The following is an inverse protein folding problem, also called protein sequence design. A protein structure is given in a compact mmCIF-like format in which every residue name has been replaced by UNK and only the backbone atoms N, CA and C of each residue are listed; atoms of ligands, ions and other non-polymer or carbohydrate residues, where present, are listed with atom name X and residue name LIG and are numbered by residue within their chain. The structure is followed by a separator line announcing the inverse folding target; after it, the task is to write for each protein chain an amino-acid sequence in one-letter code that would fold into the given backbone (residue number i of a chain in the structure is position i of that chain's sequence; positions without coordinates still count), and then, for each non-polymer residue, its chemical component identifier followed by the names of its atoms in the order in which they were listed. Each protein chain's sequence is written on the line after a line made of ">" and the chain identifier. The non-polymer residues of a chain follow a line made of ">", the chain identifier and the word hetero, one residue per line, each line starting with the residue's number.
data_IF_850916435991
#
_entry.id   IF_850916435991
#
_cell.length_a   1.000
_cell.length_b   1.000
_cell.length_c   1.000
_cell.angle_alpha   90.00
_cell.angle_beta   90.00
_cell.angle_gamma   90.00
#
_symmetry.space_group_name_H-M   'P 1'
#
loop_
_entity.id
_entity.type
_entity.pdbx_description
1 polymer ?
#
# COMPACT_ATOMS: atom_id res chain seq x y z
N UNK A 1 -29.62 -20.15 -6.64
CA UNK A 1 -28.67 -19.19 -7.63
C UNK A 1 -27.49 -18.84 -6.81
N UNK A 2 -26.61 -19.17 -8.19
CA UNK A 2 -25.50 -18.26 -7.59
C UNK A 2 -24.80 -17.65 -8.88
N UNK A 3 -23.96 -16.39 -8.57
CA UNK A 3 -23.48 -15.31 -9.70
C UNK A 3 -22.32 -15.08 -9.47
N UNK A 4 -21.59 -15.31 -10.05
CA UNK A 4 -19.73 -14.83 -9.99
C UNK A 4 -18.72 -15.15 -11.07
N UNK A 5 -17.69 -14.68 -10.76
CA UNK A 5 -16.78 -15.11 -11.72
C UNK A 5 -16.13 -16.16 -11.00
N UNK A 6 -15.65 -17.15 -12.28
CA UNK A 6 -14.86 -18.50 -12.09
C UNK A 6 -13.73 -18.32 -11.67
N UNK A 7 -13.22 -18.45 -10.11
CA UNK A 7 -12.00 -19.06 -10.08
C UNK A 7 -11.45 -20.15 -10.30
N UNK A 8 -11.68 -21.75 -9.99
CA UNK A 8 -11.71 -22.58 -10.47
C UNK A 8 -12.40 -23.62 -10.43
N UNK A 9 -12.13 -24.84 -11.17
CA UNK A 9 -13.63 -26.08 -11.54
C UNK A 9 -12.97 -27.33 -11.29
N UNK A 10 -13.22 -28.08 -10.71
CA UNK A 10 -12.81 -29.50 -10.98
C UNK A 10 -13.83 -30.41 -10.94
N UNK A 11 -13.77 -31.85 -10.58
CA UNK A 11 -14.73 -32.92 -11.01
C UNK A 11 -15.50 -32.97 -10.09
N UNK A 12 -15.41 -32.24 -8.60
CA UNK A 12 -16.04 -32.42 -7.51
C UNK A 12 -17.13 -30.92 -7.16
N UNK A 13 -16.55 -29.50 -7.96
CA UNK A 13 -17.11 -28.48 -6.65
C UNK A 13 -16.51 -27.23 -8.30
N UNK A 14 -17.65 -26.50 -7.93
CA UNK A 14 -17.11 -25.31 -8.66
C UNK A 14 -16.88 -24.15 -7.60
N UNK A 15 -15.91 -22.93 -7.82
CA UNK A 15 -15.87 -22.22 -7.10
C UNK A 15 -16.05 -20.35 -7.52
N UNK A 16 -16.55 -19.85 -7.23
CA UNK A 16 -17.47 -18.72 -7.78
C UNK A 16 -17.00 -17.47 -6.71
N UNK A 17 -16.22 -16.52 -6.95
CA UNK A 17 -16.11 -15.22 -6.12
C UNK A 17 -17.51 -14.40 -6.97
N UNK A 18 -18.41 -14.19 -5.75
CA UNK A 18 -19.62 -12.79 -6.44
C UNK A 18 -18.94 -11.67 -5.81
N UNK A 19 -19.83 -10.61 -6.27
CA UNK A 19 -19.33 -8.94 -6.81
C UNK A 19 -19.05 -8.45 -4.78
N UNK A 20 -19.19 -9.32 -4.33
CA UNK A 20 -18.46 -8.48 -2.67
C UNK A 20 -17.03 -9.09 -2.53
N UNK A 21 -16.59 -10.16 -3.59
CA UNK A 21 -15.08 -10.24 -3.45
C UNK A 21 -15.25 -11.80 -2.35
N UNK A 22 -16.81 -12.59 -1.92
CA UNK A 22 -16.62 -13.73 -1.54
C UNK A 22 -16.34 -15.20 -2.47
N UNK A 23 -15.25 -15.89 -1.82
CA UNK A 23 -15.54 -17.11 -2.99
C UNK A 23 -16.63 -18.11 -2.17
N UNK A 24 -17.43 -18.46 -3.50
CA UNK A 24 -18.41 -19.45 -2.74
C UNK A 24 -18.28 -21.19 -3.41
N UNK A 25 -18.33 -21.70 -2.81
CA UNK A 25 -17.94 -23.47 -3.20
C UNK A 25 -19.43 -24.09 -3.36
N UNK A 26 -19.50 -24.15 -4.43
CA UNK A 26 -20.60 -25.33 -4.73
C UNK A 26 -20.49 -26.43 -5.32
N UNK A 27 -20.79 -27.62 -4.94
CA UNK A 27 -20.61 -28.94 -4.84
C UNK A 27 -21.43 -29.21 -6.38
N UNK A 28 -20.46 -29.82 -7.78
CA UNK A 28 -20.99 -30.17 -9.22
C UNK A 28 -22.85 -31.16 -8.64
N UNK A 29 -22.54 -31.91 -7.78
CA UNK A 29 -24.09 -32.72 -7.48
C UNK A 29 -25.30 -31.34 -6.94
N UNK A 30 -24.86 -30.36 -6.95
CA UNK A 30 -25.96 -29.31 -6.58
C UNK A 30 -26.15 -28.23 -7.57
N UNK A 31 -25.26 -28.48 -8.96
CA UNK A 31 -25.80 -26.97 -10.27
C UNK A 31 -26.53 -28.46 -10.65
N UNK A 32 -28.20 -27.70 -11.22
CA UNK A 32 -28.73 -28.30 -12.10
C UNK A 32 -28.74 -27.39 -13.31
N UNK A 33 -28.10 -26.38 -13.47
CA UNK A 33 -27.90 -25.34 -14.83
C UNK A 33 -26.88 -24.67 -14.68
N UNK A 34 -25.75 -24.78 -15.59
CA UNK A 34 -24.89 -23.60 -15.70
C UNK A 34 -25.04 -22.63 -16.65
N UNK A 35 -25.34 -21.45 -17.08
CA UNK A 35 -25.58 -20.25 -18.04
C UNK A 35 -24.89 -19.47 -18.35
N UNK A 36 -23.67 -18.64 -18.97
CA UNK A 36 -22.86 -17.89 -18.93
C UNK A 36 -23.38 -16.51 -18.79
N UNK A 37 -23.28 -15.95 -17.79
CA UNK A 37 -23.38 -14.85 -16.98
C UNK A 37 -22.87 -13.44 -18.21
N UNK A 38 -23.75 -12.25 -18.00
CA UNK A 38 -23.24 -11.49 -18.46
C UNK A 38 -22.65 -10.44 -16.82
N UNK A 39 -21.58 -9.24 -17.14
CA UNK A 39 -20.96 -8.46 -16.41
C UNK A 39 -21.22 -8.19 -15.00
N UNK A 40 -20.89 -8.78 -14.08
CA UNK A 40 -21.25 -8.37 -12.79
C UNK A 40 -21.68 -7.31 -12.36
N UNK A 41 -21.21 -5.78 -13.33
CA UNK A 41 -21.10 -4.54 -12.76
C UNK A 41 -22.52 -3.80 -13.20
N UNK A 42 -23.07 -3.17 -12.08
CA UNK A 42 -24.19 -2.54 -12.53
C UNK A 42 -24.53 -2.00 -13.95
N UNK A 43 -25.55 -2.09 -14.70
CA UNK A 43 -25.85 -1.32 -15.58
C UNK A 43 -25.92 0.19 -15.62
N UNK A 44 -25.31 1.09 -16.59
CA UNK A 44 -25.58 2.61 -16.26
C UNK A 44 -24.46 3.29 -15.58
N UNK A 45 -23.08 2.31 -15.22
CA UNK A 45 -22.20 2.88 -14.19
C UNK A 45 -21.09 4.11 -15.11
N UNK A 46 -21.32 4.01 -16.53
CA UNK A 46 -20.88 5.15 -17.35
C UNK A 46 -21.63 6.03 -17.99
N UNK A 47 -23.08 6.19 -17.50
CA UNK A 47 -24.03 7.34 -17.85
C UNK A 47 -23.13 8.89 -16.95
N UNK A 48 -22.85 8.56 -16.40
CA UNK A 48 -22.27 10.08 -15.37
C UNK A 48 -21.15 10.35 -15.93
N UNK A 49 -20.24 9.71 -16.37
CA UNK A 49 -18.86 10.09 -17.56
C UNK A 49 -19.49 10.96 -18.52
N UNK A 50 -18.65 11.77 -18.42
CA UNK A 50 -18.37 12.55 -20.12
C UNK A 50 -17.93 11.65 -21.42
N UNK A 51 -18.37 11.99 -22.30
CA UNK A 51 -17.11 11.68 -23.33
C UNK A 51 -15.57 10.94 -23.36
N UNK A 52 -14.92 12.20 -22.65
CA UNK A 52 -13.88 12.02 -22.51
C UNK A 52 -13.43 11.35 -21.38
N UNK A 53 -13.97 11.03 -20.27
CA UNK A 53 -13.78 10.53 -18.84
C UNK A 53 -13.75 9.13 -19.40
N UNK A 54 -14.92 8.80 -20.25
CA UNK A 54 -15.30 7.31 -20.72
C UNK A 54 -14.18 6.77 -21.69
N UNK A 55 -13.48 7.55 -22.38
CA UNK A 55 -12.35 7.15 -23.34
C UNK A 55 -11.02 7.47 -22.60
N UNK A 56 -10.71 8.18 -21.49
CA UNK A 56 -10.06 8.30 -20.76
C UNK A 56 -9.92 6.93 -19.44
N UNK A 57 -11.22 6.53 -19.59
CA UNK A 57 -11.07 5.67 -18.53
C UNK A 57 -11.00 4.07 -19.43
N UNK A 58 -11.41 3.84 -20.67
CA UNK A 58 -11.18 2.58 -21.76
C UNK A 58 -10.00 3.19 -22.20
N UNK A 59 -8.89 3.56 -22.22
CA UNK A 59 -7.72 3.75 -22.50
C UNK A 59 -7.02 3.18 -20.90
N UNK A 60 -7.49 3.67 -20.55
CA UNK A 60 -6.59 3.65 -19.07
C UNK A 60 -6.71 1.79 -19.16
N UNK A 61 -7.98 1.11 -19.11
CA UNK A 61 -8.23 -0.28 -18.92
C UNK A 61 -7.56 -1.05 -19.88
N UNK A 62 -7.18 -0.38 -21.24
CA UNK A 62 -7.18 -1.49 -22.02
C UNK A 62 -5.14 -1.35 -21.55
N UNK A 63 -4.30 0.03 -21.17
CA UNK A 63 -3.40 -0.34 -20.95
C UNK A 63 -2.84 -1.05 -19.27
N UNK A 64 -3.99 -1.73 -19.06
CA UNK A 64 -3.88 -2.47 -17.96
C UNK A 64 -2.66 -3.58 -18.07
N UNK A 65 -1.71 -4.10 -17.10
CA UNK A 65 -1.03 -5.20 -17.60
C UNK A 65 0.23 -4.97 -18.44
N UNK A 66 -0.02 -3.81 -19.71
CA UNK A 66 1.20 -3.54 -20.38
C UNK A 66 2.16 -3.50 -19.65
N UNK A 67 3.74 -3.61 -20.91
CA UNK A 67 4.85 -3.19 -19.80
C UNK A 67 4.67 -1.66 -20.00
N UNK A 68 4.72 -0.71 -19.26
CA UNK A 68 5.02 0.63 -18.73
C UNK A 68 4.04 1.22 -17.83
N UNK A 69 3.78 2.48 -17.67
CA UNK A 69 3.24 2.83 -16.04
C UNK A 69 1.99 1.91 -15.70
N UNK A 70 1.71 1.67 -16.15
CA UNK A 70 0.56 0.37 -15.43
C UNK A 70 0.32 -0.88 -15.66
N UNK A 71 1.83 -1.53 -15.49
CA UNK A 71 2.11 -2.81 -15.74
C UNK A 71 2.15 -3.20 -14.37
N UNK A 72 1.52 -4.85 -14.40
CA UNK A 72 1.73 -5.18 -13.09
C UNK A 72 2.88 -6.02 -12.48
N UNK A 73 3.14 -4.61 -11.52
CA UNK A 73 4.25 -5.06 -10.35
C UNK A 73 4.33 -6.53 -9.83
N UNK A 74 5.87 -7.13 -10.25
CA UNK A 74 5.95 -8.49 -9.35
C UNK A 74 6.27 -8.68 -8.27
N UNK A 75 6.83 -7.32 -7.68
CA UNK A 75 7.35 -6.89 -6.01
C UNK A 75 6.00 -6.24 -5.36
N UNK A 76 5.75 -6.24 -4.33
CA UNK A 76 4.28 -5.69 -3.85
C UNK A 76 5.32 -4.37 -3.11
N UNK A 77 4.40 -3.35 -3.32
CA UNK A 77 4.84 -2.24 -3.20
C UNK A 77 3.45 -1.40 -2.19
N UNK A 78 4.35 -0.63 -0.81
CA UNK A 78 3.26 0.29 -0.17
C UNK A 78 2.60 1.08 -0.37
N UNK A 79 1.18 1.38 -1.34
CA UNK A 79 0.48 1.88 -2.07
C UNK A 79 -0.35 2.80 -1.07
N UNK A 80 -0.86 2.58 0.54
CA UNK A 80 -1.84 2.51 1.28
C UNK A 80 -0.98 2.87 2.49
N UNK A 81 -0.54 4.43 2.52
CA UNK A 81 0.07 5.14 3.55
C UNK A 81 -1.27 5.82 4.84
N UNK A 82 -0.79 5.61 5.93
CA UNK A 82 -0.68 7.16 7.20
C UNK A 82 0.47 8.15 7.18
N UNK A 83 -0.48 9.46 6.90
CA UNK A 83 0.01 10.57 6.74
C UNK A 83 -0.10 11.33 8.61
N UNK A 84 0.90 11.77 9.25
CA UNK A 84 0.77 12.44 10.89
C UNK A 84 0.49 13.48 10.08
N UNK A 85 -1.12 14.56 10.46
CA UNK A 85 -1.53 15.56 10.33
C UNK A 85 -0.88 16.34 11.90
N UNK A 86 -0.17 17.51 11.30
CA UNK A 86 0.15 18.49 12.35
C UNK A 86 1.24 17.90 13.76
N UNK A 87 1.80 17.55 13.00
CA UNK A 87 2.94 16.85 14.28
C UNK A 87 3.25 17.60 15.24
N UNK A 88 3.26 17.50 16.12
CA UNK A 88 3.51 18.25 17.48
C UNK A 88 5.19 18.30 17.04
N UNK A 89 5.35 19.70 17.98
CA UNK A 89 6.66 20.44 17.65
C UNK A 89 7.96 19.82 17.76
N UNK A 90 8.14 18.91 18.83
CA UNK A 90 8.90 18.15 19.17
C UNK A 90 9.24 16.86 17.92
N UNK A 91 8.08 16.75 17.08
CA UNK A 91 8.25 15.89 15.79
C UNK A 91 8.17 16.58 14.40
N UNK A 92 8.41 17.64 14.73
CA UNK A 92 8.20 18.38 13.77
C UNK A 92 9.20 19.20 13.41
N UNK A 93 10.21 19.63 14.00
CA UNK A 93 11.22 20.04 14.38
C UNK A 93 12.70 19.17 14.91
N UNK A 94 12.74 18.17 15.30
CA UNK A 94 13.66 17.28 15.94
C UNK A 94 14.69 16.80 14.45
N UNK A 95 15.81 16.72 15.20
CA UNK A 95 16.75 16.35 14.62
C UNK A 95 16.64 14.86 14.04
N UNK A 96 16.96 14.17 13.02
CA UNK A 96 16.83 12.91 12.95
C UNK A 96 17.67 12.25 14.01
N UNK A 97 18.89 12.28 14.80
CA UNK A 97 19.68 11.60 15.64
C UNK A 97 19.15 11.85 16.98
N UNK A 98 17.90 13.05 16.70
CA UNK A 98 17.78 13.78 18.37
C UNK A 98 16.59 13.00 19.31
N UNK A 99 15.98 12.07 18.87
CA UNK A 99 15.20 11.24 19.19
C UNK A 99 15.42 9.94 19.36
N UNK A 100 15.57 9.03 20.40
CA UNK A 100 15.81 7.32 21.00
C UNK A 100 14.58 6.69 19.80
N UNK A 101 14.93 5.92 19.23
CA UNK A 101 14.35 5.31 18.18
C UNK A 101 12.94 4.45 19.10
N UNK A 102 13.27 4.37 20.48
CA UNK A 102 12.35 3.84 21.34
C UNK A 102 11.15 4.47 21.78
N UNK A 103 12.02 5.95 21.80
CA UNK A 103 10.73 6.77 22.35
C UNK A 103 9.84 7.95 21.17
N UNK A 104 10.40 7.57 20.30
CA UNK A 104 9.87 7.67 18.58
C UNK A 104 8.94 6.62 18.57
N UNK A 105 8.59 5.53 18.94
CA UNK A 105 8.30 4.49 18.81
C UNK A 105 6.79 4.41 19.74
N UNK A 106 7.15 5.14 20.83
CA UNK A 106 6.31 4.73 21.95
C UNK A 106 5.51 6.68 21.56
N UNK A 107 5.66 7.36 21.06
CA UNK A 107 5.12 8.54 20.77
C UNK A 107 3.84 8.19 20.00
N UNK A 108 4.64 7.55 18.73
CA UNK A 108 3.76 7.50 17.39
C UNK A 108 3.25 6.12 17.00
N UNK A 109 3.38 5.24 18.26
CA UNK A 109 2.69 4.02 17.64
C UNK A 109 1.73 3.35 19.21
N UNK A 110 2.67 3.31 20.04
CA UNK A 110 1.93 3.00 21.28
C UNK A 110 1.02 4.28 22.17
N UNK A 111 1.64 5.46 22.11
CA UNK A 111 0.80 6.39 23.28
C UNK A 111 0.12 7.68 22.27
N UNK A 112 0.03 7.13 20.62
CA UNK A 112 -0.82 8.29 19.54
C UNK A 112 -1.92 8.71 19.93
N UNK A 113 -2.40 8.75 21.71
CA UNK A 113 -3.75 9.02 21.79
C UNK A 113 -3.73 10.78 21.75
N UNK A 114 -4.49 11.25 20.88
CA UNK A 114 -4.22 12.61 20.14
C UNK A 114 -3.19 12.88 18.80
N UNK A 115 -2.56 11.70 18.42
CA UNK A 115 -1.72 12.09 16.87
C UNK A 115 -2.80 11.79 16.08
N UNK A 116 -3.50 12.52 14.88
CA UNK A 116 -4.61 12.55 14.08
C UNK A 116 -3.69 11.83 13.03
N UNK A 117 -3.55 10.95 11.93
CA UNK A 117 -3.30 9.69 10.57
C UNK A 117 -4.67 10.25 9.50
N UNK A 118 -3.94 11.23 8.51
CA UNK A 118 -5.19 10.51 7.32
C UNK A 118 -4.32 9.78 6.37
N UNK A 119 -4.96 9.45 5.55
CA UNK A 119 -4.98 8.06 4.63
C UNK A 119 -4.20 9.01 3.27
N UNK A 120 -3.28 8.48 3.08
CA UNK A 120 -2.92 8.83 1.26
C UNK A 120 -2.33 7.63 0.90
N UNK A 121 -1.99 7.60 -0.72
CA UNK A 121 -2.60 6.82 -1.77
C UNK A 121 -1.30 7.06 -2.58
N UNK A 122 -0.31 5.87 -3.19
CA UNK A 122 0.39 6.13 -3.58
C UNK A 122 0.17 6.24 -5.07
N UNK A 123 0.56 6.52 -5.71
CA UNK A 123 0.05 6.11 -7.84
C UNK A 123 0.37 4.73 -8.13
N UNK A 124 -0.45 4.46 -8.81
CA UNK A 124 -0.19 3.00 -9.77
C UNK A 124 1.22 2.30 -9.54
N UNK A 125 2.22 3.25 -10.02
CA UNK A 125 3.74 3.09 -9.89
C UNK A 125 4.14 3.03 -8.33
N UNK A 126 3.44 2.84 -7.53
CA UNK A 126 3.84 2.51 -6.21
C UNK A 126 4.38 3.86 -5.44
N UNK A 127 4.75 5.13 -6.03
CA UNK A 127 5.53 6.10 -5.60
C UNK A 127 3.96 6.95 -4.49
N UNK A 128 4.37 7.45 -3.62
CA UNK A 128 3.55 8.37 -2.94
C UNK A 128 4.00 9.77 -3.08
N UNK A 129 2.96 10.78 -4.13
CA UNK A 129 3.61 11.85 -4.28
C UNK A 129 3.77 12.67 -2.89
N UNK A 130 5.00 13.20 -2.36
CA UNK A 130 5.12 14.39 -1.22
C UNK A 130 4.58 15.54 -1.78
N UNK A 131 4.36 16.36 -2.54
CA UNK A 131 3.80 17.71 -3.12
C UNK A 131 2.39 17.90 -2.45
N UNK A 132 1.56 17.08 -2.74
CA UNK A 132 0.00 16.94 -2.29
C UNK A 132 -0.17 17.27 -0.92
N UNK A 133 1.04 16.76 0.02
CA UNK A 133 0.77 16.66 1.32
C UNK A 133 1.69 17.70 2.22
N UNK A 134 2.28 18.62 1.16
CA UNK A 134 2.89 19.76 2.27
C UNK A 134 2.40 21.32 2.20
N UNK A 135 2.40 21.78 3.41
CA UNK A 135 1.59 22.90 3.53
C UNK A 135 2.24 23.53 2.04
N UNK A 136 1.26 24.53 1.77
CA UNK A 136 1.44 25.68 0.59
C UNK A 136 2.06 26.59 1.06
N UNK A 137 1.55 27.41 2.58
CA UNK A 137 2.28 28.47 3.37
C UNK A 137 3.32 28.59 3.98
N UNK A 138 4.12 27.28 3.73
CA UNK A 138 5.53 26.24 4.61
C UNK A 138 6.41 27.30 3.61
N UNK A 139 7.69 27.97 3.97
CA UNK A 139 8.47 28.32 3.09
C UNK A 139 9.85 27.38 3.99
N UNK A 140 9.91 26.55 3.31
CA UNK A 140 11.05 26.08 3.43
C UNK A 140 11.10 24.70 3.85
N UNK A 141 11.70 23.51 4.47
CA UNK A 141 11.80 22.18 4.51
C UNK A 141 10.69 21.92 5.82
N UNK A 142 10.11 21.09 5.05
CA UNK A 142 9.10 20.50 5.88
C UNK A 142 9.67 19.45 6.11
N UNK A 143 8.93 18.66 6.78
CA UNK A 143 9.18 17.00 8.03
C UNK A 143 7.88 16.22 8.03
N UNK A 144 7.60 15.20 6.89
CA UNK A 144 6.85 14.19 7.13
C UNK A 144 6.66 12.75 7.50
N UNK A 145 5.88 12.24 8.47
CA UNK A 145 5.44 11.29 9.17
C UNK A 145 4.59 10.52 8.65
N UNK A 146 5.03 9.02 7.58
CA UNK A 146 4.70 8.21 6.87
C UNK A 146 4.29 7.09 8.06
N UNK A 147 3.39 6.48 7.73
CA UNK A 147 3.37 4.39 7.95
C UNK A 147 2.97 4.27 7.21
N UNK A 148 3.29 3.11 6.57
CA UNK A 148 3.16 1.97 5.96
C UNK A 148 3.10 0.50 6.48
N UNK A 149 1.72 -0.52 6.41
CA UNK A 149 1.73 -1.98 7.00
C UNK A 149 2.30 -2.91 6.05
N UNK A 150 3.11 -3.19 6.85
CA UNK A 150 3.42 -5.16 6.22
C UNK A 150 2.97 -6.27 7.27
N UNK A 151 2.07 -6.60 6.75
CA UNK A 151 1.49 -8.00 6.93
C UNK A 151 2.24 -9.95 6.74
N UNK A 152 2.91 -10.15 7.91
CA UNK A 152 3.77 -11.43 7.64
C UNK A 152 2.67 -12.85 8.07
N UNK A 153 2.52 -13.99 7.48
CA UNK A 153 1.77 -15.26 8.15
C UNK A 153 3.21 -15.76 8.74
N UNK A 154 4.25 -15.18 9.36
CA UNK A 154 5.17 -15.89 9.79
C UNK A 154 6.22 -14.98 9.82
N UNK A 155 7.09 -15.65 11.28
CA UNK A 155 8.46 -14.45 11.42
C UNK A 155 9.74 -14.98 10.33
N UNK A 156 9.89 -13.69 10.05
CA UNK A 156 11.16 -14.01 8.87
C UNK A 156 11.66 -12.34 8.68
N UNK A 157 12.47 -12.93 7.42
CA UNK A 157 13.32 -11.46 7.06
C UNK A 157 12.36 -11.04 5.47
N UNK A 158 12.59 -9.97 5.35
CA UNK A 158 12.21 -9.27 3.70
C UNK A 158 13.18 -8.56 3.57
N UNK A 159 13.56 -8.36 2.01
CA UNK A 159 14.17 -7.79 1.64
C UNK A 159 13.15 -6.21 1.34
N UNK A 160 13.59 -5.29 1.88
CA UNK A 160 12.73 -3.68 2.08
C UNK A 160 13.56 -2.88 0.54
N UNK A 161 13.50 -1.86 -0.20
CA UNK A 161 13.70 -1.50 -1.18
C UNK A 161 13.22 -0.24 -0.66
N UNK A 162 13.66 1.12 -0.11
CA UNK A 162 13.09 1.94 -0.12
C UNK A 162 13.64 3.38 -0.56
N UNK A 163 13.05 3.55 -1.91
CA UNK A 163 13.75 5.47 -2.92
C UNK A 163 12.58 6.17 -1.95
N UNK A 164 13.42 7.44 -1.32
CA UNK A 164 12.69 8.54 -0.74
C UNK A 164 14.05 9.42 -0.72
N UNK A 165 13.32 10.94 -0.66
CA UNK A 165 14.39 12.03 -0.47
C UNK A 165 15.46 11.30 0.77
N UNK A 166 16.44 12.56 0.08
CA UNK A 166 17.91 12.71 1.37
C UNK A 166 17.38 13.16 2.55
N UNK A 167 18.13 12.14 3.47
CA UNK A 167 18.02 12.46 4.64
C UNK A 167 16.59 11.82 5.21
N UNK A 168 16.25 11.30 4.48
CA UNK A 168 14.52 10.12 5.12
C UNK A 168 15.69 9.23 6.03
N UNK A 169 14.52 9.06 7.56
CA UNK A 169 14.56 7.88 8.37
C UNK A 169 13.82 6.68 8.09
N UNK A 170 14.10 6.13 8.54
CA UNK A 170 12.94 5.02 8.38
C UNK A 170 13.35 4.14 9.79
N UNK A 171 12.09 3.19 10.21
CA UNK A 171 12.14 2.18 11.41
C UNK A 171 11.21 1.06 10.88
N UNK A 172 11.56 -0.11 12.08
CA UNK A 172 10.24 -1.13 11.77
C UNK A 172 10.69 -1.36 13.19
N UNK A 173 8.75 -1.67 13.36
CA UNK A 173 8.87 -2.31 15.36
C UNK A 173 9.51 -1.31 16.24
N UNK A 174 9.73 -0.04 15.69
CA UNK A 174 10.99 0.55 16.74
C UNK A 174 12.14 0.89 16.52
N UNK A 175 12.47 0.07 16.03
CA UNK A 175 13.99 0.04 15.22
C UNK A 175 14.38 0.69 13.96
N UNK A 176 15.63 1.28 13.98
CA UNK A 176 15.87 2.09 13.25
C UNK A 176 16.55 1.12 12.12
N UNK A 177 16.45 1.25 10.72
CA UNK A 177 17.09 0.60 9.50
C UNK A 177 17.95 1.71 8.92
N UNK A 178 18.64 1.32 8.19
CA UNK A 178 19.53 1.88 7.36
C UNK A 178 19.42 1.86 6.47
N UNK A 179 18.79 2.49 5.58
CA UNK A 179 18.47 3.00 4.09
C UNK A 179 19.52 2.61 2.90
N UNK A 180 20.62 2.97 3.32
CA UNK A 180 22.06 2.79 2.64
C UNK A 180 22.13 1.30 2.72
N UNK A 181 21.93 0.30 3.23
CA UNK A 181 21.72 -1.18 3.52
C UNK A 181 20.40 -1.47 3.52
N UNK A 182 19.98 -1.61 1.89
CA UNK A 182 18.90 -2.12 1.74
C UNK A 182 18.97 -3.34 1.32
N UNK A 183 18.27 -4.12 2.86
CA UNK A 183 18.61 -5.37 3.11
C UNK A 183 17.95 -6.26 3.36
N UNK A 184 17.70 -7.31 3.81
CA UNK A 184 16.77 -8.16 4.48
C UNK A 184 16.59 -7.85 6.11
N UNK A 185 15.45 -7.42 6.29
CA UNK A 185 14.93 -6.45 7.53
C UNK A 185 13.54 -7.47 8.45
N UNK A 186 14.68 -8.27 9.53
CA UNK A 186 13.19 -8.98 10.21
C UNK A 186 11.92 -8.80 10.73
N UNK A 187 10.73 -9.15 9.82
CA UNK A 187 9.67 -8.85 10.64
C UNK A 187 9.27 -9.70 11.83
N UNK A 188 8.56 -9.78 11.78
CA UNK A 188 7.60 -10.40 13.31
C UNK A 188 6.20 -10.92 12.65
N UNK A 189 5.74 -11.62 13.33
CA UNK A 189 4.52 -12.67 12.50
C UNK A 189 3.11 -11.46 12.68
N UNK A 190 2.30 -10.86 11.73
CA UNK A 190 1.31 -10.25 11.68
C UNK A 190 1.94 -8.86 11.32
N UNK A 191 1.11 -7.92 11.78
CA UNK A 191 1.50 -6.76 11.75
C UNK A 191 2.54 -5.96 11.70
N UNK A 192 3.29 -5.49 10.48
CA UNK A 192 4.70 -4.68 10.95
C UNK A 192 4.74 -2.85 10.46
N UNK A 193 4.81 -2.59 11.35
CA UNK A 193 4.78 -0.84 10.85
C UNK A 193 6.21 -0.70 10.80
N UNK A 194 6.07 0.05 9.26
CA UNK A 194 7.23 1.06 8.76
C UNK A 194 6.97 2.34 9.01
N UNK A 195 7.78 3.25 9.78
CA UNK A 195 7.54 4.11 10.15
C UNK A 195 8.90 5.29 9.11
N UNK A 196 8.32 6.59 8.74
CA UNK A 196 9.44 7.14 7.75
C UNK A 196 9.00 8.34 8.08
N UNK A 197 9.88 8.85 8.12
CA UNK A 197 10.24 10.68 8.38
C UNK A 197 11.19 11.24 7.33
N UNK A 198 10.32 11.67 6.79
CA UNK A 198 10.59 11.95 5.19
C UNK A 198 10.68 13.73 5.39
N UNK A 199 11.89 14.29 4.67
CA UNK A 199 12.27 15.42 4.70
C UNK A 199 11.63 16.15 2.77
N UNK A 200 11.26 17.22 3.33
CA UNK A 200 10.81 17.73 1.68
C UNK A 200 10.00 19.33 1.57
N UNK A 201 10.33 19.54 0.39
CA UNK A 201 10.52 21.06 0.30
C UNK A 201 9.13 21.22 -0.49
N UNK A 202 8.10 22.11 -0.65
CA UNK A 202 7.39 22.48 -1.49
C UNK A 202 7.23 22.96 -3.09
N UNK A 203 6.86 22.19 -3.69
CA UNK A 203 7.34 22.47 -4.98
C UNK A 203 7.97 21.61 -6.08
N UNK A 204 8.39 20.53 -5.08
CA UNK A 204 9.51 19.70 -5.57
C UNK A 204 8.55 18.38 -5.93
N UNK A 205 9.38 17.73 -7.61
CA UNK A 205 8.48 16.56 -7.45
C UNK A 205 8.95 15.38 -6.96
N UNK A 206 8.67 15.16 -5.56
CA UNK A 206 9.24 14.01 -4.69
C UNK A 206 8.57 13.50 -4.44
N UNK A 207 8.97 11.87 -4.25
CA UNK A 207 8.08 10.79 -3.92
C UNK A 207 9.02 9.80 -3.16
N UNK A 208 7.69 9.17 -2.29
CA UNK A 208 8.65 7.71 -1.82
C UNK A 208 7.99 6.68 -2.14
N UNK A 209 8.79 5.39 -2.09
CA UNK A 209 8.43 4.59 -2.89
C UNK A 209 9.30 2.89 -2.18
N UNK A 210 8.14 2.35 -1.60
CA UNK A 210 8.91 0.86 -0.56
C UNK A 210 8.24 -0.11 -1.32
N UNK A 211 9.54 -0.98 -1.62
CA UNK A 211 9.13 -2.37 -2.26
C UNK A 211 9.68 -3.17 -1.29
N UNK A 212 8.44 -4.22 -0.90
CA UNK A 212 8.64 -5.36 0.01
C UNK A 212 8.97 -6.68 -0.96
N UNK A 213 10.34 -7.33 -1.37
CA UNK A 213 10.73 -8.75 -1.72
C UNK A 213 10.73 -9.54 -0.76
N UNK A 214 10.41 -10.71 -1.52
CA UNK A 214 11.05 -12.25 -0.64
C UNK A 214 12.96 -12.06 -0.60
N UNK A 215 13.32 -12.71 0.46
CA UNK A 215 14.55 -13.49 0.26
C UNK A 215 14.60 -14.86 1.08
N UNK A 216 15.69 -15.12 0.94
CA UNK A 216 15.66 -16.47 1.48
C UNK A 216 15.22 -17.10 3.33
N UNK A 217 14.21 -17.61 4.04
CA UNK A 217 13.58 -17.42 4.72
C UNK A 217 12.98 -16.72 4.98
N UNK A 218 11.96 -15.85 3.97
CA UNK A 218 11.16 -15.21 4.28
C UNK A 218 9.83 -15.62 4.35
N UNK A 219 8.85 -15.34 5.04
CA UNK A 219 7.48 -15.95 5.51
C UNK A 219 6.92 -16.25 4.11
N UNK A 220 5.88 -17.20 4.27
CA UNK A 220 5.35 -17.85 3.04
C UNK A 220 4.36 -16.55 2.26
N UNK A 221 3.87 -15.72 2.98
CA UNK A 221 2.78 -14.74 2.35
C UNK A 221 3.24 -13.53 3.30
N UNK A 222 3.57 -12.64 2.56
CA UNK A 222 3.68 -11.20 2.70
C UNK A 222 2.71 -10.30 2.12
N UNK A 223 2.48 -9.62 2.61
CA UNK A 223 1.40 -8.32 2.02
C UNK A 223 1.43 -7.25 2.50
N UNK A 224 0.98 -5.95 1.82
CA UNK A 224 1.23 -4.50 1.81
C UNK A 224 0.17 -4.26 2.00
N UNK A 225 -0.36 -3.31 2.30
CA UNK A 225 -1.54 -2.43 2.80
C UNK A 225 -1.73 -1.62 1.36
N UNK A 226 -2.88 -2.09 0.96
CA UNK A 226 -3.19 -1.31 -1.11
C UNK A 226 -2.45 -2.26 -1.54
N UNK A 227 -1.02 -2.78 -1.79
CA UNK A 227 -0.50 -3.87 -2.68
C UNK A 227 -1.23 -5.36 -2.47
N UNK A 228 -0.90 -5.51 -4.00
CA UNK A 228 -1.01 -7.00 -4.39
C UNK A 228 0.04 -8.07 -3.90
#
# INVERSE_FOLDING_TARGET
>A
MHTGILVDRDELRVRLRDATGKVITIPMAEIEEEVEGKSLMPKGLTTFLTQQEFLDLARFVSELGKPGPYAIRSTPTIQRWKLLENPPTDLAKAAVDAIPADELFEKLVLKGAGLRWKSAYGKTAGGLPLDEHVALDGSGLQLLWLQGEISVDGAGPVNLRIAAPEGTAAWIGGKRIDLAQTGSVPLEKGSNWLTLRVPTTPGTDQEVQVEVGKTTGSPRRVEVAGGQ
#
